data_IF_832868303874
#
_entry.id   IF_832868303874
#
_cell.length_a   1.000
_cell.length_b   1.000
_cell.length_c   1.000
_cell.angle_alpha   90.00
_cell.angle_beta   90.00
_cell.angle_gamma   90.00
#
_symmetry.space_group_name_H-M   'P 1'
#
loop_
_entity.id
_entity.type
_entity.pdbx_description
1 polymer ?
#
# COMPACT_ATOMS: atom_id res chain seq x y z
N UNK A 1 -0.02 21.33 7.49
CA UNK A 1 -0.12 20.01 8.43
C UNK A 1 0.11 19.74 9.26
N UNK A 2 0.32 20.01 11.14
CA UNK A 2 1.41 18.94 11.56
C UNK A 2 1.08 17.71 11.67
N UNK A 3 2.05 17.00 11.68
CA UNK A 3 2.61 15.23 11.48
C UNK A 3 1.81 15.02 12.59
N UNK A 4 2.25 15.33 13.40
CA UNK A 4 1.62 14.70 15.33
C UNK A 4 0.38 15.27 15.29
N UNK A 5 -0.59 16.09 15.06
CA UNK A 5 -1.88 16.61 15.44
C UNK A 5 -2.71 15.16 14.38
N UNK A 6 -4.00 15.04 15.54
CA UNK A 6 -4.48 13.98 15.62
C UNK A 6 -5.80 14.05 15.03
N UNK A 7 -6.26 13.02 13.56
CA UNK A 7 -7.50 13.30 12.99
C UNK A 7 -8.49 11.94 13.41
N UNK A 8 -9.34 12.03 12.97
CA UNK A 8 -10.78 10.83 13.43
C UNK A 8 -10.49 10.36 12.05
N UNK A 9 -10.67 9.15 12.34
CA UNK A 9 -10.47 7.94 11.23
C UNK A 9 -11.73 8.16 10.41
N UNK A 10 -12.18 8.29 8.91
CA UNK A 10 -12.90 8.35 8.44
C UNK A 10 -14.10 6.79 8.15
N UNK A 11 -13.31 5.61 8.35
CA UNK A 11 -14.21 4.37 9.08
C UNK A 11 -15.03 4.23 10.20
N UNK A 12 -14.12 4.47 11.28
CA UNK A 12 -14.38 4.32 12.23
C UNK A 12 -14.01 5.72 13.34
N UNK A 13 -15.63 5.84 14.33
CA UNK A 13 -15.16 7.48 14.81
C UNK A 13 -14.20 7.05 15.85
N UNK A 14 -14.17 5.98 16.52
CA UNK A 14 -13.12 5.55 17.91
C UNK A 14 -11.55 6.12 17.57
N UNK A 15 -11.34 5.83 16.69
CA UNK A 15 -9.92 5.65 16.03
C UNK A 15 -9.56 7.42 16.13
N UNK A 16 -8.43 7.74 16.72
CA UNK A 16 -7.59 8.92 16.95
C UNK A 16 -6.55 8.37 15.73
N UNK A 17 -6.06 9.45 15.24
CA UNK A 17 -4.59 8.71 13.90
C UNK A 17 -3.96 9.82 13.94
N UNK A 18 -2.46 10.08 14.23
CA UNK A 18 -1.51 10.81 13.48
C UNK A 18 -1.45 11.02 12.11
N UNK A 19 -1.87 12.41 11.84
CA UNK A 19 -1.58 12.80 10.12
C UNK A 19 -0.61 11.56 9.82
N UNK A 20 0.54 12.31 10.02
CA UNK A 20 1.92 11.47 9.44
C UNK A 20 1.12 9.82 9.72
N UNK A 21 0.68 9.02 9.98
CA UNK A 21 0.32 7.53 10.18
C UNK A 21 -0.86 7.16 8.91
N UNK A 22 -2.16 8.55 8.82
CA UNK A 22 -3.09 8.22 8.40
C UNK A 22 -3.37 7.79 7.03
N UNK A 23 -2.20 7.85 6.17
CA UNK A 23 -2.54 6.72 5.12
C UNK A 23 -1.93 5.50 5.11
N UNK A 24 -1.61 4.94 5.74
CA UNK A 24 -1.21 3.71 6.07
C UNK A 24 -2.29 3.10 7.12
N UNK A 25 -2.88 3.38 8.06
CA UNK A 25 -4.23 3.31 8.88
C UNK A 25 -5.35 3.15 7.53
N UNK A 26 -5.43 3.80 7.14
CA UNK A 26 -6.48 3.75 6.13
C UNK A 26 -6.54 2.82 4.99
N UNK A 27 -5.46 2.24 4.89
CA UNK A 27 -5.39 0.70 3.84
C UNK A 27 -6.14 -0.20 5.04
N UNK A 28 -5.54 -0.25 6.54
CA UNK A 28 -5.90 -1.35 7.17
C UNK A 28 -7.36 -1.08 7.29
N UNK A 29 -7.41 0.39 7.77
CA UNK A 29 -9.39 -0.03 8.61
C UNK A 29 -10.31 -0.21 7.48
N UNK A 30 -10.00 0.52 6.14
CA UNK A 30 -11.03 -0.04 4.92
C UNK A 30 -11.05 -1.69 5.25
N UNK A 31 -10.33 -2.25 4.98
CA UNK A 31 -10.36 -3.90 5.05
C UNK A 31 -11.18 -4.20 6.00
N UNK A 32 -10.93 -3.52 7.08
CA UNK A 32 -11.79 -4.45 8.32
C UNK A 32 -13.49 -3.72 8.61
N UNK A 33 -13.30 -2.72 7.48
CA UNK A 33 -14.84 -1.83 7.79
C UNK A 33 -15.71 -2.09 6.44
N UNK A 34 -15.78 -3.42 5.61
CA UNK A 34 -15.79 -3.27 4.22
C UNK A 34 -17.39 -2.56 4.22
N UNK A 35 -18.56 -2.37 5.13
CA UNK A 35 -19.57 -1.95 4.99
C UNK A 35 -19.61 -0.57 4.78
N UNK A 36 -18.48 0.43 5.80
CA UNK A 36 -18.58 1.60 5.80
C UNK A 36 -17.94 1.71 4.38
N UNK A 37 -16.77 1.13 3.91
CA UNK A 37 -15.97 1.19 2.49
C UNK A 37 -16.70 1.08 1.76
N UNK A 38 -17.76 0.72 1.62
CA UNK A 38 -18.68 0.55 -0.09
C UNK A 38 -19.15 2.07 0.19
N UNK A 39 -19.55 2.85 1.25
CA UNK A 39 -20.42 4.25 1.14
C UNK A 39 -19.18 5.33 1.04
N UNK A 40 -17.58 5.13 0.94
CA UNK A 40 -16.62 6.01 0.85
C UNK A 40 -16.12 5.89 -0.12
N UNK A 41 -15.58 6.73 -0.95
CA UNK A 41 -14.70 6.65 -2.47
C UNK A 41 -13.59 7.43 -1.97
N UNK A 42 -12.45 7.22 -2.48
CA UNK A 42 -11.22 7.84 -2.51
C UNK A 42 -11.01 9.22 -3.29
N UNK A 43 -10.47 10.54 -3.43
CA UNK A 43 -10.03 11.53 -3.91
C UNK A 43 -9.12 11.15 -4.57
N UNK A 44 -8.90 11.56 -6.21
CA UNK A 44 -8.29 11.23 -7.35
C UNK A 44 -7.10 12.31 -7.24
N UNK A 45 -7.25 13.14 -6.22
CA UNK A 45 -5.99 14.30 -6.11
C UNK A 45 -5.09 14.03 -5.04
N UNK A 46 -5.87 13.49 -3.68
CA UNK A 46 -5.39 12.86 -2.78
C UNK A 46 -5.73 11.87 -2.13
N UNK A 47 -5.14 11.04 -1.96
CA UNK A 47 -5.59 9.68 -0.97
C UNK A 47 -5.79 9.31 0.37
N UNK A 48 -5.68 10.68 1.31
CA UNK A 48 -5.61 10.95 2.39
C UNK A 48 -7.45 11.16 2.15
N UNK A 49 -8.19 11.57 1.45
CA UNK A 49 -9.54 11.95 1.30
C UNK A 49 -10.43 10.72 0.65
N UNK A 50 -11.12 10.59 1.98
CA UNK A 50 -12.19 9.62 2.17
C UNK A 50 -13.30 10.37 1.95
N UNK A 51 -14.43 10.49 1.22
CA UNK A 51 -15.43 11.15 0.80
C UNK A 51 -16.71 10.43 0.67
N UNK A 52 -17.83 10.95 1.20
CA UNK A 52 -19.10 9.92 0.42
C UNK A 52 -19.27 9.82 -0.82
N UNK A 53 -19.60 8.68 -1.15
CA UNK A 53 -19.94 8.04 -2.98
C UNK A 53 -20.67 9.50 -3.87
N UNK A 54 -21.69 9.46 -3.13
CA UNK A 54 -22.89 10.80 -3.42
C UNK A 54 -22.23 11.78 -3.52
N UNK A 55 -21.11 12.20 -2.91
CA UNK A 55 -20.71 13.88 -2.43
C UNK A 55 -18.75 13.54 -3.83
N UNK A 56 -18.50 12.70 -3.88
CA UNK A 56 -17.63 12.65 -4.78
C UNK A 56 -17.09 13.47 -6.14
N UNK A 57 -18.21 13.52 -6.68
CA UNK A 57 -18.58 14.62 -7.87
C UNK A 57 -18.13 16.02 -7.59
N UNK A 58 -18.82 17.05 -6.32
CA UNK A 58 -18.57 17.71 -5.67
C UNK A 58 -17.76 18.22 -5.35
N UNK A 59 -17.08 17.21 -4.44
CA UNK A 59 -15.30 17.20 -3.62
C UNK A 59 -14.96 17.76 -5.02
N UNK A 60 -14.18 16.79 -5.89
CA UNK A 60 -13.36 16.81 -7.00
C UNK A 60 -13.33 17.65 -7.66
N UNK A 61 -14.30 18.95 -8.18
CA UNK A 61 -14.87 19.87 -8.48
C UNK A 61 -14.30 21.22 -7.80
N UNK A 62 -13.99 21.14 -6.36
CA UNK A 62 -13.64 22.02 -5.79
C UNK A 62 -12.79 21.41 -4.36
N UNK A 63 -11.45 20.25 -5.18
CA UNK A 63 -10.58 19.86 -4.21
C UNK A 63 -9.77 20.44 -3.53
N UNK A 64 -9.16 20.67 -2.64
CA UNK A 64 -7.78 22.02 -2.01
C UNK A 64 -6.40 21.40 -2.93
N UNK A 65 -6.89 19.79 -3.01
CA UNK A 65 -5.51 19.44 -3.94
C UNK A 65 -5.84 18.80 -4.73
N UNK A 66 -6.69 19.46 -5.59
CA UNK A 66 -6.53 19.85 -7.47
C UNK A 66 -6.08 21.14 -7.73
N UNK A 67 -4.34 20.54 -8.03
CA UNK A 67 -3.82 21.70 -8.61
C UNK A 67 -3.77 21.78 -10.24
N UNK A 68 -4.47 23.28 -10.45
CA UNK A 68 -4.62 23.25 -12.01
C UNK A 68 -2.80 23.24 -12.24
N UNK A 69 -3.30 22.34 -14.16
CA UNK A 69 -1.91 22.64 -14.78
C UNK A 69 -1.75 23.65 -14.64
N UNK A 70 -0.69 24.35 -14.64
CA UNK A 70 0.13 26.03 -14.78
C UNK A 70 0.11 25.57 -16.28
N UNK A 71 -0.99 25.54 -16.92
CA UNK A 71 -0.79 26.01 -18.69
C UNK A 71 -0.15 27.25 -18.71
N UNK A 72 1.02 27.50 -19.60
CA UNK A 72 1.41 28.58 -19.34
C UNK A 72 0.56 29.53 -20.70
N UNK A 73 0.61 31.02 -20.14
CA UNK A 73 -0.26 31.67 -20.96
C UNK A 73 0.73 32.15 -21.52
N UNK A 74 0.37 31.78 -23.13
CA UNK A 74 0.20 32.36 -24.32
C UNK A 74 1.84 32.20 -24.69
N UNK A 75 1.64 31.50 -26.17
CA UNK A 75 2.34 32.09 -27.39
C UNK A 75 2.23 31.84 -28.33
N UNK A 76 1.22 32.54 -28.96
CA UNK A 76 1.00 32.49 -30.83
C UNK A 76 1.91 31.64 -31.50
N UNK A 77 1.93 30.79 -31.59
CA UNK A 77 2.56 30.12 -32.90
C UNK A 77 1.84 29.82 -33.87
N UNK A 78 1.89 30.67 -34.79
CA UNK A 78 0.92 29.63 -36.01
C UNK A 78 1.59 29.03 -36.18
N UNK A 79 1.09 27.83 -36.32
CA UNK A 79 0.81 26.59 -36.96
C UNK A 79 0.92 26.31 -38.33
N UNK A 80 2.42 26.88 -39.11
CA UNK A 80 2.92 27.11 -40.00
C UNK A 80 3.26 25.59 -40.24
N UNK A 81 2.30 24.68 -41.62
CA UNK A 81 3.09 23.51 -42.24
C UNK A 81 4.45 23.42 -42.24
N UNK A 82 5.08 22.12 -41.27
CA UNK A 82 6.91 22.41 -41.57
C UNK A 82 7.08 21.68 -40.27
N UNK A 83 6.73 20.50 -39.98
CA UNK A 83 7.11 19.32 -38.22
C UNK A 83 8.74 18.69 -39.25
N UNK A 84 9.57 19.44 -39.60
CA UNK A 84 11.34 19.00 -39.43
C UNK A 84 11.22 18.54 -38.17
N UNK A 85 11.16 16.96 -37.96
CA UNK A 85 11.26 16.70 -36.60
C UNK A 85 12.62 16.97 -36.26
N UNK A 86 13.29 17.79 -35.16
CA UNK A 86 14.52 17.68 -34.13
C UNK A 86 15.12 16.26 -34.34
N UNK A 87 16.29 16.54 -34.76
CA UNK A 87 16.78 15.31 -35.08
C UNK A 87 17.41 14.66 -33.88
N UNK A 88 16.91 13.42 -33.20
CA UNK A 88 17.30 12.93 -31.98
C UNK A 88 18.92 12.78 -32.21
N UNK A 89 19.95 13.27 -31.75
CA UNK A 89 21.50 12.64 -31.44
C UNK A 89 21.19 10.86 -31.08
N UNK A 90 21.42 10.50 -32.54
CA UNK A 90 21.27 8.98 -32.15
C UNK A 90 22.28 8.29 -31.16
N UNK A 91 22.68 8.79 -30.42
CA UNK A 91 23.69 8.09 -28.99
C UNK A 91 23.22 7.94 -27.84
N UNK A 92 22.13 8.35 -27.41
CA UNK A 92 21.98 7.98 -26.59
C UNK A 92 21.17 6.54 -26.27
N UNK A 93 21.74 5.63 -26.06
CA UNK A 93 21.66 4.46 -25.70
C UNK A 93 22.37 4.15 -24.34
N UNK A 94 20.82 3.77 -23.28
CA UNK A 94 20.61 3.74 -21.74
C UNK A 94 21.72 2.51 -22.16
N UNK A 95 22.60 1.95 -20.89
CA UNK A 95 23.15 1.09 -20.29
C UNK A 95 21.91 -0.06 -20.30
N UNK A 96 22.33 -1.41 -20.82
CA UNK A 96 21.60 -2.45 -21.19
C UNK A 96 20.92 -2.79 -19.51
N UNK A 97 19.35 -2.48 -19.46
CA UNK A 97 18.88 -2.54 -18.41
C UNK A 97 19.25 -4.62 -18.54
N UNK A 98 20.22 -4.81 -17.25
CA UNK A 98 20.47 -5.96 -16.65
C UNK A 98 19.63 -6.52 -14.95
N UNK A 99 18.77 -5.55 -15.05
CA UNK A 99 17.58 -6.15 -13.76
C UNK A 99 16.19 -6.73 -14.89
N UNK A 100 16.28 -8.38 -15.16
CA UNK A 100 15.26 -8.79 -15.33
C UNK A 100 14.28 -9.16 -14.21
N UNK A 101 13.36 -8.42 -14.60
CA UNK A 101 12.09 -7.96 -13.00
C UNK A 101 11.58 -9.07 -13.50
N UNK A 102 11.45 -10.35 -14.62
CA UNK A 102 10.80 -11.29 -14.49
C UNK A 102 11.62 -12.49 -14.39
N UNK A 103 12.97 -12.48 -14.07
CA UNK A 103 13.50 -13.56 -13.79
C UNK A 103 13.19 -14.02 -12.42
N UNK A 104 11.81 -14.19 -12.38
CA UNK A 104 11.10 -14.89 -11.07
C UNK A 104 11.92 -16.20 -11.32
N UNK A 105 12.25 -17.15 -10.47
CA UNK A 105 13.45 -18.48 -10.86
C UNK A 105 11.87 -19.47 -11.36
N UNK A 106 12.58 -19.69 -12.68
CA UNK A 106 11.83 -21.42 -12.81
C UNK A 106 12.41 -22.45 -11.69
N UNK A 107 11.87 -22.54 -11.28
CA UNK A 107 11.69 -23.66 -9.84
C UNK A 107 10.94 -24.70 -11.03
N UNK A 108 11.70 -25.82 -10.96
CA UNK A 108 11.49 -26.68 -11.72
C UNK A 108 10.34 -27.43 -10.75
N UNK A 109 9.21 -27.62 -11.61
CA UNK A 109 8.19 -28.39 -11.46
C UNK A 109 8.01 -29.63 -10.93
N UNK A 110 8.69 -30.00 -9.81
CA UNK A 110 8.96 -31.38 -9.18
C UNK A 110 7.65 -31.58 -9.42
N UNK A 111 6.94 -32.99 -9.95
CA UNK A 111 6.17 -33.54 -9.84
C UNK A 111 5.54 -33.56 -8.48
N UNK A 112 4.42 -32.95 -7.90
CA UNK A 112 3.68 -32.93 -6.95
C UNK A 112 3.16 -34.69 -6.51
N UNK A 113 3.83 -35.30 -6.03
CA UNK A 113 3.52 -36.40 -5.78
C UNK A 113 1.66 -36.48 -5.13
N UNK A 114 1.27 -37.46 -5.35
CA UNK A 114 -0.53 -37.47 -5.50
C UNK A 114 -0.52 -37.55 -3.44
N UNK A 115 0.35 -37.90 -2.90
CA UNK A 115 0.13 -38.65 -1.79
C UNK A 115 0.89 -37.62 -0.49
N UNK A 116 -0.37 -36.73 0.14
CA UNK A 116 -0.02 -36.36 1.70
C UNK A 116 1.19 -35.57 1.81
N UNK A 117 0.77 -34.62 2.75
CA UNK A 117 1.33 -34.04 3.54
C UNK A 117 1.99 -34.18 4.50
N UNK A 118 3.72 -35.36 4.30
CA UNK A 118 4.09 -35.47 5.90
C UNK A 118 5.47 -35.33 5.53
N UNK A 119 6.37 -34.66 5.84
CA UNK A 119 7.45 -34.13 5.72
C UNK A 119 7.84 -34.53 7.48
N UNK A 120 8.73 -35.83 7.09
CA UNK A 120 9.73 -36.22 8.50
C UNK A 120 10.79 -35.18 8.83
N UNK A 121 10.33 -34.83 10.54
CA UNK A 121 11.54 -34.24 11.02
C UNK A 121 12.87 -35.18 11.05
N UNK A 122 13.46 -34.96 10.14
CA UNK A 122 15.03 -35.84 10.73
C UNK A 122 15.63 -34.72 11.37
N UNK A 123 15.72 -34.25 12.20
CA UNK A 123 16.87 -33.71 12.93
C UNK A 123 17.88 -34.21 13.47
N UNK A 124 19.35 -33.50 12.75
CA UNK A 124 20.60 -33.99 13.78
C UNK A 124 21.06 -32.93 14.68
N UNK A 125 20.61 -32.96 15.44
CA UNK A 125 21.21 -31.99 16.38
C UNK A 125 21.45 -33.09 18.03
N UNK A 126 23.20 -33.29 17.66
CA UNK A 126 24.07 -34.35 18.96
C UNK A 126 23.39 -33.64 19.83
N UNK A 127 23.65 -34.49 21.62
CA UNK A 127 23.56 -34.51 22.36
C UNK A 127 24.76 -33.24 22.65
N UNK A 128 24.80 -31.99 23.62
CA UNK A 128 26.07 -31.52 23.87
C UNK A 128 25.35 -30.53 25.32
N UNK A 129 25.48 -31.53 26.01
CA UNK A 129 24.74 -30.38 27.90
C UNK A 129 26.33 -29.09 27.72
N UNK A 130 25.24 -27.91 28.37
CA UNK A 130 26.46 -26.82 28.50
C UNK A 130 25.26 -25.95 28.74
N UNK A 131 24.79 -25.07 29.84
CA UNK A 131 24.85 -24.08 30.25
C UNK A 131 24.26 -22.53 29.66
N UNK A 132 23.56 -21.85 30.05
CA UNK A 132 23.14 -20.32 29.70
C UNK A 132 21.99 -20.35 29.04
N UNK A 133 21.43 -19.20 29.79
CA UNK A 133 19.94 -18.79 29.53
C UNK A 133 19.19 -18.17 27.61
N UNK A 134 18.00 -18.72 27.56
CA UNK A 134 17.50 -18.00 26.56
C UNK A 134 17.18 -16.34 26.61
N UNK A 135 16.81 -15.71 25.78
CA UNK A 135 16.20 -14.38 25.86
C UNK A 135 14.89 -14.13 26.11
N UNK A 136 14.45 -13.28 26.94
CA UNK A 136 12.94 -12.80 27.03
C UNK A 136 12.09 -12.44 25.69
N UNK A 137 11.84 -13.03 25.05
CA UNK A 137 10.46 -12.64 24.01
C UNK A 137 9.45 -13.62 24.02
N UNK A 138 8.59 -14.09 24.95
CA UNK A 138 7.83 -14.97 24.33
C UNK A 138 6.12 -13.87 23.42
N UNK A 139 6.07 -13.94 22.55
CA UNK A 139 4.28 -13.51 21.78
C UNK A 139 4.09 -14.83 21.80
N UNK A 140 3.42 -14.86 23.40
CA UNK A 140 2.06 -15.75 23.14
C UNK A 140 0.78 -15.10 22.54
N UNK A 141 0.42 -15.67 21.13
CA UNK A 141 -0.97 -16.06 20.54
C UNK A 141 -1.78 -16.88 21.23
N UNK A 142 -2.77 -15.91 22.59
CA UNK A 142 -3.94 -16.95 22.76
C UNK A 142 -5.10 -16.41 22.19
N UNK A 143 -6.21 -17.52 21.69
CA UNK A 143 -7.19 -17.81 21.28
C UNK A 143 -8.40 -16.91 21.61
N UNK A 144 -8.90 -16.78 20.57
CA UNK A 144 -10.45 -16.37 20.80
C UNK A 144 -10.95 -16.62 22.09
N UNK A 145 -11.65 -16.26 23.09
CA UNK A 145 -12.51 -16.55 23.97
C UNK A 145 -13.62 -15.55 24.21
N UNK A 146 -14.98 -15.49 24.04
CA UNK A 146 -15.80 -15.06 24.92
C UNK A 146 -15.73 -13.72 25.21
N UNK A 147 -16.51 -12.80 25.44
CA UNK A 147 -18.14 -12.09 25.64
C UNK A 147 -17.79 -11.47 27.42
N UNK A 148 -17.72 -10.08 27.41
CA UNK A 148 -18.91 -9.34 28.22
C UNK A 148 -18.79 -7.77 28.35
N UNK A 149 -19.35 -7.42 28.24
CA UNK A 149 -20.48 -5.99 28.06
C UNK A 149 -19.64 -5.09 28.17
N UNK A 150 -20.46 -3.68 27.30
CA UNK A 150 -20.50 -2.50 27.73
C UNK A 150 -21.05 -2.17 29.31
N UNK A 151 -20.72 -1.05 29.96
CA UNK A 151 -20.97 -0.54 30.73
C UNK A 151 -20.11 0.62 30.69
N UNK A 152 -20.69 2.00 30.73
CA UNK A 152 -20.49 3.56 31.48
C UNK A 152 -19.84 4.40 30.36
#
# INVERSE_FOLDING_TARGET
>A
MDPEALVQCPYDKSHQVRVSRLPYHLVKCQRNNPRVARTLATCPFNARHRVPQAKLRSHVASCPDKRQPDLPHEMDAPFGDGMKQPEVPAAWQGPPCQEDWEAGAKLPLLAVSPQGWHVPISSPFAELEGLEDPPPFVLNVRTNDLLLPCDR
#
